data_IF_025883677366
#
_entry.id   IF_025883677366
#
_cell.length_a   1.000
_cell.length_b   1.000
_cell.length_c   1.000
_cell.angle_alpha   90.00
_cell.angle_beta   90.00
_cell.angle_gamma   90.00
#
_symmetry.space_group_name_H-M   'P 1'
#
loop_
_entity.id
_entity.type
_entity.pdbx_description
1 polymer ?
#
# COMPACT_ATOMS: atom_id res chain seq x y z
N UNK A 1 -14.66 78.14 -12.34
CA UNK A 1 -13.99 78.12 -13.85
C UNK A 1 -13.27 77.03 -14.31
N UNK A 2 -13.63 76.88 -15.32
CA UNK A 2 -12.72 75.53 -16.62
C UNK A 2 -12.31 74.50 -15.97
N UNK A 3 -13.53 73.24 -16.52
CA UNK A 3 -13.19 72.00 -16.25
C UNK A 3 -12.21 71.78 -18.17
N UNK A 4 -11.81 70.81 -17.47
CA UNK A 4 -11.08 70.04 -18.96
C UNK A 4 -11.22 68.37 -17.99
N UNK A 5 -11.81 67.91 -19.18
CA UNK A 5 -12.28 66.29 -19.42
C UNK A 5 -11.44 65.40 -20.55
N UNK A 6 -10.82 64.55 -20.26
CA UNK A 6 -10.43 63.36 -21.43
C UNK A 6 -10.33 61.91 -20.35
N UNK A 7 -12.01 61.34 -20.82
CA UNK A 7 -11.71 59.56 -20.56
C UNK A 7 -10.79 59.26 -21.22
N UNK A 8 -10.62 57.69 -21.16
CA UNK A 8 -10.27 56.31 -21.45
C UNK A 8 -11.06 55.50 -20.91
N UNK A 9 -11.61 55.08 -21.00
CA UNK A 9 -12.25 53.51 -21.17
C UNK A 9 -11.62 53.09 -22.28
N UNK A 10 -10.91 51.52 -21.55
CA UNK A 10 -11.32 50.03 -21.96
C UNK A 10 -11.41 49.07 -21.25
N UNK A 11 -12.08 48.85 -20.92
CA UNK A 11 -13.01 47.51 -20.39
C UNK A 11 -12.05 46.24 -21.39
N UNK A 12 -11.88 45.36 -20.88
CA UNK A 12 -12.24 43.99 -21.70
C UNK A 12 -11.66 42.80 -20.11
N UNK A 13 -12.55 42.47 -19.42
CA UNK A 13 -12.48 41.35 -18.85
C UNK A 13 -12.00 40.12 -19.51
N UNK A 14 -11.60 38.79 -18.80
CA UNK A 14 -11.85 38.04 -18.65
C UNK A 14 -11.32 37.20 -17.85
N UNK A 15 -11.94 36.26 -16.83
CA UNK A 15 -11.45 35.52 -15.32
C UNK A 15 -11.01 34.19 -16.70
N UNK A 16 -9.78 33.83 -15.79
CA UNK A 16 -9.50 32.43 -15.27
C UNK A 16 -7.97 32.45 -14.60
N UNK A 17 -8.20 32.10 -13.71
CA UNK A 17 -7.82 30.41 -13.13
C UNK A 17 -6.61 30.15 -13.20
N UNK A 18 -5.54 30.80 -12.56
CA UNK A 18 -4.26 30.10 -12.51
C UNK A 18 -3.92 30.48 -10.77
N UNK A 19 -4.78 29.90 -10.19
CA UNK A 19 -4.22 29.72 -8.76
C UNK A 19 -2.97 28.45 -9.09
N UNK A 20 -1.91 29.17 -9.30
CA UNK A 20 -0.05 28.28 -9.49
C UNK A 20 -0.28 28.35 -7.75
N UNK A 21 -1.07 27.42 -7.04
CA UNK A 21 -0.19 26.82 -5.99
C UNK A 21 1.45 26.59 -6.60
N UNK A 22 2.70 27.12 -5.69
CA UNK A 22 4.03 26.61 -6.07
C UNK A 22 3.77 25.01 -6.38
N UNK A 23 4.64 25.06 -7.86
CA UNK A 23 4.98 23.78 -8.36
C UNK A 23 6.01 23.04 -7.03
N UNK A 24 4.72 22.10 -6.35
CA UNK A 24 5.63 20.89 -5.92
C UNK A 24 7.21 20.16 -6.54
N UNK A 25 7.88 20.76 -6.16
CA UNK A 25 9.27 20.40 -6.24
C UNK A 25 9.42 18.85 -7.00
N UNK A 26 9.90 18.77 -8.57
CA UNK A 26 9.00 17.53 -9.27
C UNK A 26 9.77 16.04 -8.24
N UNK A 27 8.88 15.45 -7.49
CA UNK A 27 9.73 14.24 -6.93
C UNK A 27 9.59 13.20 -7.87
N UNK A 28 10.97 13.51 -8.14
CA UNK A 28 11.36 12.27 -8.96
C UNK A 28 12.27 10.64 -7.96
N UNK A 29 11.16 10.38 -8.03
CA UNK A 29 11.07 9.01 -7.47
C UNK A 29 11.38 8.20 -8.88
N UNK A 30 12.99 7.36 -8.96
CA UNK A 30 12.87 6.59 -10.06
C UNK A 30 12.24 5.59 -10.22
N UNK A 31 11.46 5.18 -9.43
CA UNK A 31 10.58 4.05 -9.51
C UNK A 31 9.16 4.03 -9.07
N UNK A 32 8.55 5.52 -9.18
CA UNK A 32 6.99 5.97 -9.12
C UNK A 32 6.87 7.54 -10.44
N UNK A 33 5.68 7.30 -10.84
CA UNK A 33 5.73 8.82 -11.36
C UNK A 33 5.23 10.05 -10.52
N UNK A 34 5.55 11.20 -11.28
CA UNK A 34 5.40 11.94 -10.16
C UNK A 34 3.54 12.21 -10.16
N UNK A 35 2.88 11.81 -11.48
CA UNK A 35 1.52 11.59 -11.70
C UNK A 35 1.04 10.84 -10.06
N UNK A 36 1.48 9.44 -10.21
CA UNK A 36 0.99 8.67 -9.28
C UNK A 36 1.17 8.91 -7.91
N UNK A 37 2.48 9.60 -7.47
CA UNK A 37 2.61 10.49 -6.17
C UNK A 37 1.49 11.44 -5.92
N UNK A 38 1.24 12.39 -6.94
CA UNK A 38 -0.01 12.89 -6.97
C UNK A 38 -1.04 12.75 -6.48
N UNK A 39 -1.47 11.73 -7.43
CA UNK A 39 -2.61 10.90 -7.64
C UNK A 39 -2.89 10.16 -5.69
N UNK A 40 -1.77 9.61 -5.22
CA UNK A 40 -1.65 9.28 -4.19
C UNK A 40 -2.13 10.26 -3.12
N UNK A 41 -1.07 11.69 -2.89
CA UNK A 41 -1.40 12.49 -1.91
C UNK A 41 -2.86 13.18 -2.09
N UNK A 42 -3.53 13.03 -3.25
CA UNK A 42 -4.49 13.46 -3.19
C UNK A 42 -5.87 12.06 -2.55
N UNK A 43 -5.58 10.64 -2.86
CA UNK A 43 -6.40 9.38 -2.67
C UNK A 43 -6.35 9.56 -0.68
N UNK A 44 -4.89 9.31 -0.19
CA UNK A 44 -4.58 8.97 0.89
C UNK A 44 -4.72 10.31 2.15
N UNK A 45 -4.31 11.46 1.62
CA UNK A 45 -4.92 12.75 2.00
C UNK A 45 -3.83 12.85 3.21
N UNK A 46 -3.65 13.19 4.83
CA UNK A 46 -2.73 13.13 5.60
C UNK A 46 -2.41 12.11 6.40
N UNK A 47 -3.06 11.13 5.98
CA UNK A 47 -2.43 9.83 6.65
C UNK A 47 -1.58 9.45 5.90
N UNK A 48 -0.33 9.60 6.80
CA UNK A 48 1.30 8.85 6.37
C UNK A 48 1.55 7.47 6.53
N UNK A 49 0.94 6.95 7.28
CA UNK A 49 0.50 5.48 7.82
C UNK A 49 0.12 4.88 6.04
N UNK A 50 -1.11 4.87 5.75
CA UNK A 50 -1.55 4.92 4.15
C UNK A 50 -1.01 5.22 3.06
N UNK A 51 0.00 6.56 3.35
CA UNK A 51 0.21 7.36 1.81
C UNK A 51 1.61 6.28 2.32
N UNK A 52 2.26 5.67 2.89
CA UNK A 52 3.79 4.98 2.89
C UNK A 52 3.25 3.38 2.10
N UNK A 53 2.56 3.09 2.92
CA UNK A 53 2.06 1.54 2.64
C UNK A 53 1.69 1.44 1.07
N UNK A 54 0.72 2.57 0.44
CA UNK A 54 0.60 2.44 -1.21
C UNK A 54 2.02 2.97 -2.01
N UNK A 55 2.57 3.72 -1.45
CA UNK A 55 4.17 4.33 -2.15
C UNK A 55 4.99 2.80 -1.73
N UNK A 56 5.16 2.05 -0.97
CA UNK A 56 5.97 1.01 -0.76
C UNK A 56 5.21 -0.04 -1.95
N UNK A 57 3.97 -0.24 -2.07
CA UNK A 57 3.31 -1.20 -3.07
C UNK A 57 3.74 -0.47 -4.89
N UNK A 58 4.05 0.91 -5.24
CA UNK A 58 4.21 0.78 -6.27
C UNK A 58 6.00 0.78 -6.84
N UNK A 59 6.78 1.09 -5.49
CA UNK A 59 7.89 0.89 -5.59
C UNK A 59 8.53 -0.06 -5.70
N UNK A 60 7.74 -1.23 -5.24
CA UNK A 60 8.39 -2.62 -5.43
C UNK A 60 7.02 -3.24 -6.27
N UNK A 61 6.55 -3.09 -7.27
CA UNK A 61 5.28 -3.36 -8.05
C UNK A 61 6.38 -4.52 -9.10
N UNK A 62 7.50 -4.35 -9.45
CA UNK A 62 8.54 -4.90 -10.16
C UNK A 62 9.09 -6.28 -9.60
N UNK A 63 9.35 -6.06 -8.12
CA UNK A 63 9.72 -7.55 -7.36
C UNK A 63 9.11 -6.91 -5.44
N UNK A 64 8.36 -8.18 -5.69
CA UNK A 64 7.03 -8.01 -4.03
C UNK A 64 8.26 -8.89 -3.35
N UNK A 65 8.76 -9.47 -3.73
CA UNK A 65 9.71 -10.77 -2.37
C UNK A 65 10.59 -9.95 -1.41
N UNK A 66 10.96 -8.43 -1.81
CA UNK A 66 11.45 -7.63 -0.74
C UNK A 66 10.14 -7.12 0.12
N UNK A 67 8.63 -7.39 -0.19
CA UNK A 67 7.14 -7.10 0.74
C UNK A 67 7.24 -8.06 1.65
N UNK A 68 8.00 -9.22 1.80
CA UNK A 68 8.11 -10.36 2.48
C UNK A 68 9.36 -9.46 3.88
N UNK A 69 10.24 -8.84 3.89
CA UNK A 69 11.11 -8.51 4.73
C UNK A 69 10.76 -6.78 5.26
N UNK A 70 11.29 -6.62 6.28
CA UNK A 70 11.31 -5.66 7.03
C UNK A 70 12.32 -4.90 6.37
N UNK A 71 11.80 -3.02 6.70
CA UNK A 71 12.76 -2.50 6.40
C UNK A 71 14.00 -2.66 6.54
N UNK A 72 14.36 -2.75 7.70
CA UNK A 72 16.48 -2.59 7.89
C UNK A 72 16.88 -3.67 7.38
N UNK A 73 16.03 -4.62 7.13
CA UNK A 73 16.60 -6.18 6.03
C UNK A 73 16.21 -6.16 4.85
N UNK A 74 15.92 -5.09 4.18
CA UNK A 74 16.09 -4.85 2.34
C UNK A 74 17.49 -4.09 1.89
N UNK A 75 18.80 -5.05 2.25
CA UNK A 75 20.00 -4.71 1.61
C UNK A 75 20.22 -3.98 0.21
N UNK A 76 19.49 -5.19 -0.46
CA UNK A 76 19.46 -4.99 -1.67
C UNK A 76 18.80 -3.97 -2.37
N UNK A 77 17.78 -3.73 -2.02
CA UNK A 77 17.29 -2.57 -2.54
C UNK A 77 16.69 -1.33 -1.90
N UNK A 78 17.84 -0.63 -1.15
CA UNK A 78 18.35 -0.05 0.06
C UNK A 78 17.90 1.50 -0.74
N UNK A 79 18.16 1.63 -2.06
CA UNK A 79 18.27 2.85 -3.01
C UNK A 79 16.42 3.09 -3.13
N UNK A 80 15.62 1.84 -2.92
CA UNK A 80 14.39 2.14 -3.28
C UNK A 80 13.23 2.29 -1.59
N UNK A 81 14.17 2.19 -0.48
CA UNK A 81 14.13 2.79 0.56
C UNK A 81 14.04 4.18 0.86
N UNK A 82 14.95 4.57 0.35
CA UNK A 82 15.65 5.93 -0.03
C UNK A 82 14.71 6.80 -0.49
N UNK A 83 14.30 6.14 -1.73
CA UNK A 83 13.42 6.65 -2.78
C UNK A 83 12.07 6.92 -1.88
N UNK A 84 11.72 5.87 -1.39
CA UNK A 84 9.97 5.93 -0.03
C UNK A 84 10.37 7.26 0.78
N UNK A 85 11.88 7.16 1.66
CA UNK A 85 11.76 7.98 2.96
C UNK A 85 12.02 9.33 2.17
N UNK A 86 12.05 9.92 0.91
CA UNK A 86 12.89 10.85 0.22
C UNK A 86 11.18 11.35 -0.23
N UNK A 87 10.30 10.94 -0.55
CA UNK A 87 8.69 11.35 -0.79
C UNK A 87 8.08 11.46 0.00
N UNK A 88 8.30 10.71 1.38
CA UNK A 88 7.54 11.10 2.62
C UNK A 88 7.79 12.36 3.09
N UNK A 89 9.69 12.54 3.08
CA UNK A 89 9.50 13.94 3.66
C UNK A 89 9.43 15.13 2.99
N UNK A 90 9.27 15.15 1.65
CA UNK A 90 8.75 15.88 0.58
C UNK A 90 7.35 16.67 0.61
N UNK A 91 6.80 15.08 0.35
CA UNK A 91 5.22 15.50 0.72
C UNK A 91 4.79 16.20 1.92
N UNK A 92 5.13 15.49 3.24
CA UNK A 92 4.81 16.33 4.41
C UNK A 92 5.79 17.75 4.42
N UNK A 93 6.79 18.08 3.59
CA UNK A 93 7.20 19.42 3.86
C UNK A 93 8.05 18.58 5.41
N UNK A 94 8.56 17.92 5.46
CA UNK A 94 9.19 17.51 6.83
C UNK A 94 10.21 18.16 7.18
N UNK A 95 10.33 19.11 8.19
CA UNK A 95 11.81 19.59 8.63
C UNK A 95 12.74 18.53 8.82
N UNK A 96 13.90 18.91 8.88
CA UNK A 96 14.70 18.03 9.14
C UNK A 96 15.05 17.82 10.67
N UNK A 97 15.16 18.51 11.33
CA UNK A 97 14.97 17.86 12.98
C UNK A 97 13.74 17.40 13.21
N UNK A 98 12.74 16.96 12.42
CA UNK A 98 11.74 15.64 12.98
C UNK A 98 11.87 14.53 11.75
N UNK A 99 13.02 14.70 10.77
CA UNK A 99 12.55 13.60 9.74
C UNK A 99 12.67 12.11 10.49
N UNK A 100 13.82 12.30 11.37
CA UNK A 100 13.89 10.65 11.93
C UNK A 100 12.91 10.24 12.63
N UNK A 101 12.36 10.84 13.41
CA UNK A 101 11.16 10.68 14.41
C UNK A 101 10.06 10.41 13.49
N UNK A 102 9.90 10.99 11.91
CA UNK A 102 8.68 11.04 11.01
C UNK A 102 8.91 9.47 10.18
N UNK A 103 10.34 9.40 9.64
CA UNK A 103 10.83 7.89 9.12
C UNK A 103 10.88 6.96 10.06
N UNK A 104 11.18 6.79 11.22
CA UNK A 104 10.76 5.93 12.38
C UNK A 104 8.95 5.41 12.97
N UNK A 105 8.15 6.28 12.54
CA UNK A 105 6.71 6.21 12.23
C UNK A 105 6.58 5.76 11.36
N UNK A 106 6.44 5.76 9.78
CA UNK A 106 6.68 5.29 8.82
C UNK A 106 6.85 3.64 8.58
N UNK A 107 7.93 3.82 9.04
CA UNK A 107 8.90 2.45 9.19
C UNK A 107 8.09 1.41 10.11
N UNK A 108 7.66 1.57 11.36
CA UNK A 108 7.02 0.77 12.03
C UNK A 108 5.05 0.75 11.61
N UNK A 109 5.11 1.39 10.51
CA UNK A 109 3.55 1.00 9.76
C UNK A 109 3.79 0.24 8.68
N UNK A 110 5.09 0.42 8.00
CA UNK A 110 5.87 -0.85 6.93
C UNK A 110 5.74 -2.40 7.77
N UNK A 111 6.65 -2.55 8.55
CA UNK A 111 7.28 -3.61 9.13
C UNK A 111 5.50 -4.29 10.03
N UNK A 112 5.01 -3.31 10.31
CA UNK A 112 3.34 -4.08 11.06
C UNK A 112 2.98 -4.79 9.93
N UNK A 113 2.83 -3.98 8.74
CA UNK A 113 2.34 -4.62 7.12
C UNK A 113 3.08 -6.33 7.32
N UNK A 114 4.75 -5.98 7.54
CA UNK A 114 5.48 -7.46 7.18
C UNK A 114 4.66 -8.24 7.78
N UNK A 115 4.48 -8.21 9.60
CA UNK A 115 4.26 -8.61 10.46
C UNK A 115 2.90 -8.92 10.23
N UNK A 116 1.91 -8.31 10.05
CA UNK A 116 0.26 -8.78 9.73
C UNK A 116 0.58 -9.93 8.47
N UNK A 117 1.41 -10.38 7.47
CA UNK A 117 1.53 -10.58 6.68
C UNK A 117 1.98 -12.01 6.83
N UNK A 118 3.12 -12.34 7.85
CA UNK A 118 3.24 -13.22 8.10
C UNK A 118 2.43 -14.07 8.83
N UNK A 119 2.01 -13.61 10.14
CA UNK A 119 0.74 -13.71 11.23
C UNK A 119 -0.39 -14.59 9.71
N UNK A 120 -1.13 -14.28 9.03
CA UNK A 120 -2.28 -14.73 8.12
C UNK A 120 -1.26 -15.42 7.42
N UNK A 121 -0.03 -15.87 6.62
CA UNK A 121 0.53 -16.92 6.38
C UNK A 121 0.88 -18.00 7.27
N UNK A 122 0.88 -17.81 8.58
CA UNK A 122 0.80 -18.85 9.73
C UNK A 122 -0.64 -19.59 9.97
N UNK A 123 -1.52 -18.57 10.08
CA UNK A 123 -3.08 -19.17 10.45
C UNK A 123 -3.13 -19.56 9.29
N UNK A 124 -2.80 -19.53 7.61
CA UNK A 124 -3.52 -20.09 6.48
C UNK A 124 -2.32 -21.72 6.76
N UNK A 125 -1.34 -21.55 6.92
CA UNK A 125 -0.93 -22.96 7.20
C UNK A 125 -1.61 -23.94 8.21
N UNK A 126 -1.97 -23.64 9.51
CA UNK A 126 -2.51 -24.24 10.53
C UNK A 126 -3.61 -24.61 9.88
N UNK A 127 -4.70 -23.95 9.41
CA UNK A 127 -6.20 -24.33 8.54
C UNK A 127 -6.09 -25.51 7.97
N UNK A 128 -5.00 -25.11 6.95
CA UNK A 128 -4.46 -26.43 6.10
C UNK A 128 -4.06 -27.56 6.14
N UNK A 129 -3.13 -27.55 7.67
CA UNK A 129 -2.63 -28.79 8.42
C UNK A 129 -4.44 -29.53 9.36
N UNK A 130 -4.99 -28.84 9.73
CA UNK A 130 -5.89 -29.12 10.66
C UNK A 130 -6.99 -30.00 9.09
N UNK A 131 -7.41 -28.92 8.15
CA UNK A 131 -8.13 -29.40 7.39
C UNK A 131 -7.44 -30.94 6.86
N UNK A 132 -6.55 -31.13 6.62
CA UNK A 132 -5.61 -32.53 6.45
C UNK A 132 -5.93 -33.70 7.58
N UNK A 133 -5.62 -33.37 8.69
CA UNK A 133 -6.01 -34.25 9.87
C UNK A 133 -7.28 -34.74 9.70
N UNK A 134 -8.51 -33.76 9.97
CA UNK A 134 -9.94 -33.84 9.76
C UNK A 134 -10.19 -34.76 8.25
N UNK A 135 -9.67 -34.53 7.43
CA UNK A 135 -9.83 -35.12 6.00
C UNK A 135 -10.00 -36.66 6.14
N UNK A 136 -9.16 -37.31 6.66
CA UNK A 136 -8.50 -38.49 7.02
C UNK A 136 -9.79 -39.68 7.77
N UNK A 137 -10.94 -39.04 7.96
CA UNK A 137 -12.46 -40.23 8.75
C UNK A 137 -13.03 -40.62 8.06
N UNK A 138 -12.97 -40.03 6.26
CA UNK A 138 -14.11 -40.47 5.82
C UNK A 138 -13.78 -41.70 4.67
N UNK A 139 -13.63 -42.71 5.52
CA UNK A 139 -13.46 -44.01 4.73
C UNK A 139 -14.18 -45.51 5.64
N UNK A 140 -15.03 -45.79 5.44
CA UNK A 140 -15.85 -46.94 4.66
C UNK A 140 -17.56 -47.96 5.38
N UNK A 141 -18.62 -47.22 5.00
CA UNK A 141 -19.11 -47.56 4.65
C UNK A 141 -20.16 -48.67 3.33
N UNK A 142 -19.26 -49.11 3.01
CA UNK A 142 -19.20 -50.19 1.67
C UNK A 142 -20.23 -51.26 2.69
N UNK A 143 -21.57 -50.86 2.50
CA UNK A 143 -23.01 -52.04 2.74
C UNK A 143 -21.97 -53.56 2.19
N UNK A 144 -21.45 -53.84 3.23
CA UNK A 144 -21.07 -55.44 2.93
C UNK A 144 -22.70 -56.41 3.21
N UNK A 145 -23.38 -56.80 2.57
CA UNK A 145 -24.63 -57.99 2.78
C UNK A 145 -23.81 -59.14 3.10
N UNK A 146 -24.53 -59.35 4.69
CA UNK A 146 -24.28 -60.71 5.03
C UNK A 146 -25.44 -61.44 4.21
N UNK A 147 -24.75 -62.56 3.63
CA UNK A 147 -25.52 -63.88 2.73
C UNK A 147 -25.90 -64.72 3.41
N UNK A 148 -26.98 -64.90 4.39
CA UNK A 148 -27.28 -66.12 5.05
C UNK A 148 -27.69 -67.27 4.48
N UNK A 149 -26.89 -67.95 4.16
CA UNK A 149 -26.90 -69.73 3.43
C UNK A 149 -28.06 -69.85 5.07
N UNK A 150 -28.93 -70.40 4.52
CA UNK A 150 -30.22 -71.06 5.31
C UNK A 150 -29.65 -72.99 4.82
N UNK A 151 -29.07 -73.48 5.40
CA UNK A 151 -28.93 -74.80 5.33
C UNK A 151 -29.42 -75.79 6.70
N UNK A 152 -30.82 -75.55 7.25
CA UNK A 152 -31.42 -76.94 8.02
C UNK A 152 -32.03 -78.16 7.40
N UNK A 153 -30.77 -79.42 7.62
CA UNK A 153 -31.40 -80.59 7.08
C UNK A 153 -31.97 -80.80 8.33
N UNK A 154 -32.87 -81.77 8.59
CA UNK A 154 -34.06 -83.06 8.66
C UNK A 154 -35.18 -82.78 8.67
#
# INVERSE_FOLDING_TARGET
>A
MVLQSVRKKNGSGNNTGEDMLPLASEIVCSYTTSNFVAELQHREGLDMSLFVLALEVEVYKDDTTELELLMDNRLRTNDRVLSIQQSLFKHYNTPEHLREGTWRRAKESLNSRVRRLRETALDRRQLTQERLLHSGNARTATGSKPLITLMTNE
#
